data_IF_095564397925
#
_entry.id   IF_095564397925
#
_cell.length_a   1.000
_cell.length_b   1.000
_cell.length_c   1.000
_cell.angle_alpha   90.00
_cell.angle_beta   90.00
_cell.angle_gamma   90.00
#
_symmetry.space_group_name_H-M   'P 1'
#
loop_
_entity.id
_entity.type
_entity.pdbx_description
1 polymer ?
#
# COMPACT_ATOMS: atom_id res chain seq x y z
N UNK A 1 -8.60 12.33 10.48
CA UNK A 1 -6.99 11.62 10.37
C UNK A 1 -5.86 12.66 10.09
N UNK A 2 -4.77 13.25 10.31
CA UNK A 2 -4.15 14.24 9.82
C UNK A 2 -3.22 13.22 9.01
N UNK A 3 -2.03 14.15 8.95
CA UNK A 3 -1.03 13.19 7.70
C UNK A 3 -0.25 12.46 8.53
N UNK A 4 0.25 13.03 10.36
CA UNK A 4 1.28 12.37 10.83
C UNK A 4 0.99 11.23 11.37
N UNK A 5 -0.61 11.21 11.95
CA UNK A 5 -1.06 9.85 12.12
C UNK A 5 -0.88 8.93 10.83
N UNK A 6 -1.57 9.49 9.99
CA UNK A 6 -1.94 8.29 8.76
C UNK A 6 -0.06 7.76 8.54
N UNK A 7 0.70 8.80 8.80
CA UNK A 7 2.27 8.48 8.01
C UNK A 7 2.44 7.15 9.01
N UNK A 8 2.22 7.29 10.77
CA UNK A 8 2.70 6.45 11.81
C UNK A 8 1.62 5.50 11.30
N UNK A 9 0.64 4.95 11.05
CA UNK A 9 -0.40 3.77 10.91
C UNK A 9 0.26 3.48 9.60
N UNK A 10 1.16 3.76 8.46
CA UNK A 10 1.43 3.34 7.73
C UNK A 10 2.89 2.71 7.74
N UNK A 11 3.53 3.07 8.92
CA UNK A 11 4.72 2.60 9.89
C UNK A 11 4.73 1.55 10.47
N UNK A 12 3.09 1.46 10.92
CA UNK A 12 2.58 0.41 12.25
C UNK A 12 1.49 -0.14 11.68
N UNK A 13 1.20 -1.02 10.28
CA UNK A 13 -0.16 -1.32 10.42
C UNK A 13 -1.02 -2.11 10.84
N UNK A 14 -0.20 -2.88 11.72
CA UNK A 14 -0.64 -3.81 12.88
C UNK A 14 -1.74 -3.01 13.59
N UNK A 15 -1.43 -1.31 14.31
CA UNK A 15 -2.47 -0.56 15.28
C UNK A 15 -3.68 0.17 14.66
N UNK A 16 -3.72 -0.58 13.51
CA UNK A 16 -5.20 -0.14 12.86
C UNK A 16 -6.54 -1.01 14.28
N UNK A 17 -7.34 0.22 13.64
CA UNK A 17 -8.63 -0.29 15.06
C UNK A 17 -9.76 0.20 14.00
N UNK A 18 -11.28 0.34 14.92
CA UNK A 18 -12.49 0.48 13.99
C UNK A 18 -12.23 1.75 14.01
N UNK A 19 -11.86 2.90 14.94
CA UNK A 19 -11.68 4.19 14.76
C UNK A 19 -11.28 4.84 13.71
N UNK A 20 -9.95 4.17 13.46
CA UNK A 20 -8.48 4.43 12.15
C UNK A 20 -8.86 3.96 11.30
N UNK A 21 -9.87 2.97 10.70
CA UNK A 21 -10.89 2.32 9.45
C UNK A 21 -11.92 2.79 9.24
N UNK A 22 -12.35 3.33 10.07
CA UNK A 22 -13.40 4.57 9.51
C UNK A 22 -13.13 6.08 9.50
N UNK A 23 -11.61 6.34 10.02
CA UNK A 23 -10.95 7.81 9.08
C UNK A 23 -10.51 7.35 8.08
N UNK A 24 -9.94 6.04 7.68
CA UNK A 24 -9.42 5.66 6.59
C UNK A 24 -11.04 5.85 5.29
N UNK A 25 -11.98 5.56 5.75
CA UNK A 25 -12.39 5.62 4.67
C UNK A 25 -13.39 6.85 4.48
N UNK A 26 -13.35 7.81 5.59
CA UNK A 26 -13.18 9.31 4.87
C UNK A 26 -12.03 9.60 4.51
N UNK A 27 -10.96 9.46 4.07
CA UNK A 27 -9.62 10.26 3.28
C UNK A 27 -10.23 9.14 1.81
N UNK A 28 -10.53 8.34 1.94
CA UNK A 28 -10.71 6.99 0.69
C UNK A 28 -12.05 7.71 -0.25
N UNK A 29 -13.09 8.32 0.75
CA UNK A 29 -14.02 9.12 -0.21
C UNK A 29 -13.63 10.50 -0.44
N UNK A 30 -13.14 11.18 -0.02
CA UNK A 30 -12.02 12.49 -0.30
C UNK A 30 -11.42 12.11 -1.59
N UNK A 31 -10.40 11.18 -1.53
CA UNK A 31 -9.14 10.63 -1.88
C UNK A 31 -9.07 9.95 -2.68
N UNK A 32 -10.15 9.21 -4.26
CA UNK A 32 -10.43 7.96 -4.16
C UNK A 32 -9.11 7.41 -5.49
N UNK A 33 -8.41 7.95 -5.28
CA UNK A 33 -7.20 7.27 -5.94
C UNK A 33 -6.00 7.08 -5.34
N UNK A 34 -6.03 7.38 -3.66
CA UNK A 34 -5.34 7.18 -2.91
C UNK A 34 -5.25 5.55 -2.01
N UNK A 35 -4.37 4.77 -3.05
CA UNK A 35 -3.71 3.43 -3.11
C UNK A 35 -3.60 3.03 -1.13
N UNK A 36 -2.33 3.76 -1.16
CA UNK A 36 -1.96 3.49 0.31
C UNK A 36 -3.21 3.47 1.64
N UNK A 37 -4.17 4.35 1.49
CA UNK A 37 -4.88 4.47 2.15
C UNK A 37 -5.98 3.39 2.13
N UNK A 38 -6.40 3.45 0.22
CA UNK A 38 -7.46 2.07 0.24
C UNK A 38 -6.82 0.50 0.96
N UNK A 39 -5.56 0.38 0.74
CA UNK A 39 -4.66 -0.86 1.09
C UNK A 39 -4.68 -0.95 2.85
N UNK A 40 -4.41 0.14 3.47
CA UNK A 40 -4.77 0.44 4.98
C UNK A 40 -5.88 -0.05 5.47
N UNK A 41 -7.34 0.47 4.90
CA UNK A 41 -8.54 0.47 4.90
C UNK A 41 -8.92 -1.27 5.05
N UNK A 42 -8.75 -1.78 4.28
CA UNK A 42 -8.75 -3.41 3.65
C UNK A 42 -8.19 -3.70 4.48
N UNK A 43 -7.07 -3.42 5.23
CA UNK A 43 -6.45 -4.55 6.32
C UNK A 43 -7.48 -4.14 7.68
N UNK A 44 -7.42 -2.86 7.86
CA UNK A 44 -8.59 -2.53 8.90
C UNK A 44 -9.98 -3.67 8.73
N UNK A 45 -10.99 -3.51 7.77
CA UNK A 45 -12.09 -4.76 7.34
C UNK A 45 -11.33 -6.18 7.73
N UNK A 46 -10.07 -6.19 7.43
CA UNK A 46 -10.37 -7.56 7.19
C UNK A 46 -10.01 -8.10 9.22
N UNK A 47 -9.21 -7.42 9.49
CA UNK A 47 -9.11 -7.29 11.34
C UNK A 47 -10.22 -7.75 11.67
N UNK A 48 -11.50 -7.16 11.04
CA UNK A 48 -12.74 -6.28 11.90
C UNK A 48 -13.38 -7.36 11.42
N UNK A 49 -13.10 -8.70 10.06
CA UNK A 49 -14.20 -9.56 9.97
C UNK A 49 -15.27 -8.78 9.48
N UNK A 50 -15.37 -7.93 8.90
CA UNK A 50 -16.24 -7.09 8.33
C UNK A 50 -16.94 -7.39 6.74
N UNK A 51 -18.26 -7.42 6.88
CA UNK A 51 -18.70 -7.91 5.91
C UNK A 51 -18.92 -6.88 4.65
N UNK A 52 -17.83 -5.66 4.74
CA UNK A 52 -17.47 -4.72 3.39
C UNK A 52 -16.42 -4.82 2.89
N UNK A 53 -15.48 -5.93 3.74
CA UNK A 53 -14.34 -6.41 3.61
C UNK A 53 -14.09 -7.09 1.84
N UNK A 54 -14.84 -7.74 1.54
CA UNK A 54 -15.31 -8.65 0.12
C UNK A 54 -15.23 -7.37 -0.92
N UNK A 55 -16.06 -6.61 -0.88
CA UNK A 55 -16.46 -5.10 -2.06
C UNK A 55 -15.19 -4.09 -1.64
N UNK A 56 -14.79 -3.77 -0.42
CA UNK A 56 -13.36 -3.24 -0.36
C UNK A 56 -11.91 -4.23 -0.97
N UNK A 57 -12.43 -5.32 -1.07
CA UNK A 57 -11.33 -6.17 -1.69
C UNK A 57 -10.96 -5.73 -3.50
N UNK A 58 -12.28 -5.84 -3.79
CA UNK A 58 -12.25 -6.19 -5.14
C UNK A 58 -12.10 -4.49 -5.73
N UNK A 59 -12.63 -3.34 -5.07
CA UNK A 59 -11.91 -2.34 -5.17
C UNK A 59 -10.74 -1.77 -5.40
N UNK A 60 -9.98 -2.30 -4.50
CA UNK A 60 -8.78 -2.07 -4.11
C UNK A 60 -7.70 -2.97 -5.13
N UNK A 61 -7.86 -3.68 -5.53
CA UNK A 61 -7.29 -5.10 -6.67
C UNK A 61 -7.59 -4.06 -7.91
N UNK A 62 -8.35 -2.99 -8.19
CA UNK A 62 -8.89 -2.05 -9.39
C UNK A 62 -8.00 -0.99 -9.60
N UNK A 63 -7.63 -0.89 -7.77
CA UNK A 63 -7.02 0.93 -8.15
C UNK A 63 -5.59 0.45 -8.02
N UNK A 64 -4.79 -0.72 -7.38
CA UNK A 64 -3.56 -0.75 -7.34
C UNK A 64 -2.91 -1.45 -8.37
N UNK A 65 -1.56 -0.73 -8.90
CA UNK A 65 -0.53 -1.05 -9.73
C UNK A 65 -0.30 -2.32 -9.82
N UNK A 66 -0.33 -2.90 -8.91
CA UNK A 66 0.59 -4.31 -8.41
C UNK A 66 -0.09 -4.61 -7.67
N UNK A 67 -0.74 -5.82 -8.39
CA UNK A 67 -1.88 -7.17 -7.45
C UNK A 67 -0.66 -7.90 -6.73
N UNK A 68 0.23 -8.29 -6.83
CA UNK A 68 1.32 -9.22 -6.16
C UNK A 68 1.07 -8.56 -4.54
N UNK A 69 1.80 -7.19 -5.16
CA UNK A 69 1.95 -6.23 -3.82
C UNK A 69 0.58 -6.84 -2.98
N UNK A 70 -0.60 -6.09 -3.29
CA UNK A 70 -1.89 -6.23 -2.75
C UNK A 70 -1.48 -7.44 -2.43
N UNK A 71 -1.49 -8.55 -2.66
CA UNK A 71 -1.72 -9.81 -2.53
C UNK A 71 -1.16 -10.21 -1.10
N UNK A 72 0.22 -10.19 -1.02
CA UNK A 72 1.43 -10.02 -0.07
C UNK A 72 0.55 -9.51 0.87
N UNK A 73 0.73 -8.66 1.01
CA UNK A 73 -0.45 -7.37 1.67
C UNK A 73 -1.03 -7.69 2.73
N UNK A 74 -2.98 -8.41 2.45
CA UNK A 74 -3.55 -8.82 2.74
C UNK A 74 -3.54 -10.19 3.13
N UNK A 75 -2.46 -11.23 2.37
CA UNK A 75 -2.14 -12.45 3.03
C UNK A 75 -1.13 -13.20 4.32
N UNK A 76 0.00 -11.83 4.25
CA UNK A 76 1.20 -11.93 5.22
C UNK A 76 0.41 -11.30 6.38
N UNK A 77 0.58 -12.09 7.50
CA UNK A 77 0.14 -11.68 9.15
C UNK A 77 1.83 -10.93 9.35
N UNK A 78 2.88 -10.42 8.58
CA UNK A 78 3.78 -9.38 9.50
C UNK A 78 3.64 -9.23 7.94
N UNK A 79 3.87 -7.87 7.57
CA UNK A 79 3.94 -7.31 6.61
C UNK A 79 5.76 -7.57 6.20
N UNK A 80 6.18 -7.99 5.48
CA UNK A 80 7.58 -8.77 4.95
C UNK A 80 8.16 -7.53 4.15
N UNK A 81 8.28 -6.62 4.92
CA UNK A 81 9.43 -4.83 4.11
C UNK A 81 10.76 -5.48 3.52
N UNK A 82 11.09 -6.73 3.88
CA UNK A 82 12.50 -7.40 3.67
C UNK A 82 12.47 -7.61 2.43
N UNK A 83 10.93 -8.69 1.55
CA UNK A 83 10.88 -9.25 0.00
C UNK A 83 10.76 -7.82 -0.46
N UNK A 84 9.82 -7.14 -0.47
CA UNK A 84 9.56 -5.82 -1.42
C UNK A 84 10.97 -4.84 -1.35
N UNK A 85 11.56 -4.79 -0.04
CA UNK A 85 13.10 -4.05 0.11
C UNK A 85 13.78 -4.57 -0.92
N UNK A 86 14.25 -6.26 -1.14
CA UNK A 86 15.00 -6.88 -1.86
C UNK A 86 15.06 -7.01 -3.01
N UNK A 87 13.87 -6.47 -3.68
CA UNK A 87 13.08 -6.61 -5.12
C UNK A 87 13.50 -5.28 -5.35
N UNK A 88 13.07 -4.07 -4.37
CA UNK A 88 13.44 -2.91 -4.86
C UNK A 88 14.82 -2.61 -4.64
N UNK A 89 15.79 -3.39 -3.69
CA UNK A 89 17.53 -3.11 -4.33
C UNK A 89 17.75 -4.05 -5.15
N UNK A 90 17.47 -4.90 -5.73
CA UNK A 90 17.62 -5.61 -6.39
C UNK A 90 17.50 -4.78 -8.25
N UNK A 91 16.38 -3.80 -7.70
CA UNK A 91 16.22 -3.28 -9.19
C UNK A 91 16.88 -1.97 -9.43
N UNK A 92 17.09 -1.40 -8.07
CA UNK A 92 17.88 -0.14 -7.95
C UNK A 92 19.35 -0.48 -8.72
N UNK A 93 20.22 -2.04 -8.14
CA UNK A 93 21.56 -2.21 -9.01
C UNK A 93 21.58 -2.30 -10.42
N UNK A 94 20.37 -2.91 -11.02
CA UNK A 94 20.43 -2.50 -12.47
C UNK A 94 19.97 -1.55 -12.94
N UNK A 95 19.38 -0.41 -12.64
CA UNK A 95 19.42 0.68 -12.77
C UNK A 95 20.51 1.68 -12.91
N UNK A 96 21.50 1.23 -11.67
CA UNK A 96 22.73 2.27 -11.78
C UNK A 96 23.78 1.72 -12.43
N UNK A 97 23.68 0.19 -13.48
CA UNK A 97 24.42 -0.12 -14.32
C UNK A 97 24.28 0.33 -15.56
N UNK A 98 22.80 1.31 -15.71
CA UNK A 98 22.24 2.06 -17.15
C UNK A 98 23.40 2.92 -17.59
N UNK A 99 24.61 2.48 -18.07
CA UNK A 99 25.39 3.85 -18.43
C UNK A 99 24.81 4.94 -19.46
N UNK A 100 24.49 6.01 -18.99
CA UNK A 100 23.56 6.78 -19.62
C UNK A 100 24.95 7.74 -20.21
N UNK A 101 25.23 7.18 -21.20
CA UNK A 101 26.50 7.91 -22.36
C UNK A 101 25.85 7.46 -23.43
N UNK A 102 24.85 8.26 -24.17
CA UNK A 102 24.60 7.82 -25.39
C UNK A 102 23.14 8.95 -25.92
N UNK A 103 23.17 10.21 -25.74
CA UNK A 103 21.76 10.88 -26.83
C UNK A 103 22.50 12.88 -26.37
N UNK A 104 23.89 12.92 -26.39
CA UNK A 104 23.97 14.27 -26.54
C UNK A 104 23.78 14.37 -27.97
N UNK A 105 22.59 14.53 -28.55
CA UNK A 105 22.44 15.21 -30.29
C UNK A 105 23.43 16.01 -30.42
N UNK A 106 24.70 15.98 -31.27
CA UNK A 106 25.05 17.28 -32.26
C UNK A 106 24.13 17.16 -33.49
#
# INVERSE_FOLDING_TARGET
MNSHDFTSLLQNPQQINPQKTEALESIIQDYPYFQSAKALYLKGLKQQESTKYNQALKTTAAYTTDRSILFDFITSDVFVQNEISKVIKKNTIYLNDINVSAMIFQ
#
